data_IF_114331403120
#
_entry.id   IF_114331403120
#
_cell.length_a   1.000
_cell.length_b   1.000
_cell.length_c   1.000
_cell.angle_alpha   90.00
_cell.angle_beta   90.00
_cell.angle_gamma   90.00
#
_symmetry.space_group_name_H-M   'P 1'
#
loop_
_entity.id
_entity.type
_entity.pdbx_description
1 polymer ?
#
# COMPACT_ATOMS: atom_id res chain seq x y z
N UNK A 1 -22.45 -10.09 13.10
CA UNK A 1 -21.50 -9.10 12.60
C UNK A 1 -22.01 -7.71 12.28
N UNK A 2 -21.36 -6.77 13.25
CA UNK A 2 -21.75 -5.38 13.08
C UNK A 2 -20.77 -4.31 12.28
N UNK A 3 -19.54 -5.30 12.54
CA UNK A 3 -18.28 -4.32 11.14
C UNK A 3 -17.76 -4.90 10.55
N UNK A 4 -16.80 -4.52 9.44
CA UNK A 4 -16.08 -5.42 8.57
C UNK A 4 -14.77 -3.98 8.36
N UNK A 5 -13.89 -4.59 8.67
CA UNK A 5 -12.28 -3.79 8.03
C UNK A 5 -11.73 -4.39 7.38
N UNK A 6 -11.59 -3.94 6.34
CA UNK A 6 -10.33 -5.11 5.03
C UNK A 6 -9.19 -4.43 5.27
N UNK A 7 -8.08 -5.72 5.35
CA UNK A 7 -6.83 -5.31 5.49
C UNK A 7 -6.18 -6.26 3.91
N UNK A 8 -5.20 -5.74 3.50
CA UNK A 8 -4.51 -6.39 2.25
C UNK A 8 -3.09 -5.72 1.75
N UNK A 9 -2.53 -6.51 0.85
CA UNK A 9 -1.44 -5.76 0.78
C UNK A 9 -1.39 -4.37 0.05
N UNK A 10 -0.74 -3.97 0.29
CA UNK A 10 -0.29 -2.55 0.12
C UNK A 10 0.44 -2.42 -1.69
N UNK A 11 0.68 -1.56 -2.22
CA UNK A 11 1.11 -1.17 -3.49
C UNK A 11 0.42 -1.92 -4.94
N UNK A 12 -0.33 -2.74 -4.43
CA UNK A 12 -1.08 -3.52 -5.58
C UNK A 12 -1.90 -2.74 -6.89
N UNK A 13 -1.87 -2.86 -7.69
CA UNK A 13 -2.48 -2.01 -8.52
C UNK A 13 -3.81 -2.86 -9.39
N UNK A 14 -5.18 -2.57 -9.05
CA UNK A 14 -6.74 -2.85 -9.69
C UNK A 14 -6.88 -2.00 -10.30
N UNK A 15 -7.10 -1.88 -11.94
CA UNK A 15 -7.78 -0.73 -12.76
C UNK A 15 -9.03 -1.55 -13.45
N UNK A 16 -10.22 -0.69 -13.41
CA UNK A 16 -11.61 -0.67 -13.62
C UNK A 16 -12.17 -0.08 -14.68
N UNK A 17 -12.75 -0.57 -15.65
CA UNK A 17 -13.39 0.31 -16.90
C UNK A 17 -14.95 0.64 -16.47
N UNK A 18 -15.32 0.96 -17.20
CA UNK A 18 -16.77 2.16 -17.25
C UNK A 18 -17.84 1.31 -16.98
N UNK A 19 -17.90 0.00 -16.53
CA UNK A 19 -18.98 -1.19 -16.46
C UNK A 19 -18.41 -1.71 -14.80
N UNK A 20 -17.24 -1.17 -14.47
CA UNK A 20 -16.24 -1.50 -12.83
C UNK A 20 -15.57 -3.14 -13.26
N UNK A 21 -15.69 -3.25 -14.64
CA UNK A 21 -15.04 -4.88 -14.91
C UNK A 21 -13.74 -4.99 -14.56
N UNK A 22 -12.85 -5.55 -14.23
CA UNK A 22 -10.89 -5.69 -13.82
C UNK A 22 -10.40 -5.80 -15.33
N UNK A 23 -10.05 -4.93 -16.16
CA UNK A 23 -9.24 -4.51 -17.15
C UNK A 23 -7.62 -5.51 -17.22
N UNK A 24 -7.07 -5.82 -15.92
CA UNK A 24 -6.06 -6.60 -16.10
C UNK A 24 -5.85 -6.96 -14.68
N UNK A 25 -4.94 -8.20 -15.24
CA UNK A 25 -4.65 -8.94 -13.75
C UNK A 25 -3.68 -8.23 -12.81
N UNK A 26 -3.92 -8.04 -11.22
CA UNK A 26 -3.42 -7.22 -10.62
C UNK A 26 -1.82 -7.08 -10.52
N UNK A 27 -1.08 -6.06 -10.68
CA UNK A 27 0.43 -6.20 -10.59
C UNK A 27 0.39 -5.93 -9.23
N UNK A 28 0.86 -7.03 -8.20
CA UNK A 28 1.10 -6.76 -6.92
C UNK A 28 2.31 -6.68 -6.43
N UNK A 29 2.51 -6.12 -5.10
CA UNK A 29 3.72 -5.43 -5.00
C UNK A 29 5.24 -6.11 -4.91
N UNK A 30 5.18 -7.28 -5.00
CA UNK A 30 6.61 -8.14 -5.20
C UNK A 30 6.52 -7.50 -6.93
N UNK A 31 6.27 -7.55 -7.61
CA UNK A 31 6.11 -7.54 -9.29
C UNK A 31 7.74 -6.09 -9.41
N UNK A 32 8.73 -6.48 -9.95
CA UNK A 32 9.51 -5.70 -10.31
C UNK A 32 9.42 -5.47 -11.76
N UNK A 33 8.71 -5.49 -12.53
CA UNK A 33 8.82 -4.77 -13.80
C UNK A 33 8.72 -3.56 -14.07
N UNK A 34 8.92 -2.77 -13.31
CA UNK A 34 8.17 -1.24 -13.56
C UNK A 34 9.85 -0.45 -13.34
N UNK A 35 11.19 -1.16 -13.18
CA UNK A 35 12.48 -0.54 -13.26
C UNK A 35 12.77 1.07 -14.16
N UNK A 36 11.94 0.46 -15.53
CA UNK A 36 12.02 1.86 -16.47
C UNK A 36 11.06 2.87 -16.10
N UNK A 37 10.16 2.62 -15.60
CA UNK A 37 8.95 3.80 -14.94
C UNK A 37 9.58 4.67 -13.55
N UNK A 38 10.47 3.69 -12.84
CA UNK A 38 11.04 4.25 -11.91
C UNK A 38 11.83 5.30 -11.93
N UNK A 39 12.73 5.18 -13.37
CA UNK A 39 13.88 5.85 -13.82
C UNK A 39 13.23 6.91 -14.50
N UNK A 40 12.16 6.64 -15.12
CA UNK A 40 10.76 7.72 -15.67
C UNK A 40 10.63 8.90 -15.03
N UNK A 41 9.99 8.14 -13.22
CA UNK A 41 10.15 9.12 -12.16
C UNK A 41 11.05 10.35 -11.84
N UNK A 42 12.15 9.31 -12.12
CA UNK A 42 13.35 10.28 -11.23
C UNK A 42 13.93 11.16 -12.46
N UNK A 43 13.60 11.17 -13.69
CA UNK A 43 14.56 11.86 -14.76
C UNK A 43 12.93 12.99 -14.93
N UNK A 44 11.66 12.47 -14.39
CA UNK A 44 10.91 13.84 -14.52
C UNK A 44 11.09 14.76 -13.76
N UNK A 45 10.77 14.46 -12.07
CA UNK A 45 10.37 15.22 -11.27
C UNK A 45 11.62 15.14 -10.35
N UNK A 46 12.56 14.64 -10.52
CA UNK A 46 14.14 14.79 -9.88
C UNK A 46 13.83 13.56 -7.93
N UNK A 47 14.77 12.96 -8.13
CA UNK A 47 14.47 12.24 -6.82
C UNK A 47 14.09 12.90 -5.28
N UNK A 48 14.97 13.87 -5.42
CA UNK A 48 14.94 14.78 -4.06
C UNK A 48 13.22 15.38 -3.92
N UNK A 49 12.85 16.14 -5.20
CA UNK A 49 11.48 16.47 -5.34
C UNK A 49 10.19 15.34 -4.89
N UNK A 50 10.63 14.52 -5.59
CA UNK A 50 10.05 13.38 -5.23
C UNK A 50 9.68 12.90 -4.09
N UNK A 51 11.03 12.88 -2.78
CA UNK A 51 10.83 12.25 -1.89
C UNK A 51 10.30 13.80 -0.76
N UNK A 52 10.56 15.00 -0.98
CA UNK A 52 9.24 16.13 -0.42
C UNK A 52 8.30 15.84 -0.38
N UNK A 53 7.91 15.41 -1.41
CA UNK A 53 6.19 15.03 -2.05
C UNK A 53 5.59 14.34 -1.15
N UNK A 54 6.28 13.01 -1.23
CA UNK A 54 5.59 11.53 -0.86
C UNK A 54 6.44 10.88 0.49
N UNK A 55 7.33 11.75 0.93
CA UNK A 55 8.06 11.67 2.07
C UNK A 55 8.93 9.69 1.45
N UNK A 56 8.75 9.46 0.70
CA UNK A 56 9.29 8.11 0.28
C UNK A 56 10.43 8.03 -0.98
N UNK A 57 11.44 7.50 -1.73
CA UNK A 57 11.61 7.57 -2.56
C UNK A 57 11.21 6.75 -3.92
N UNK A 58 10.95 7.15 -5.16
CA UNK A 58 10.69 6.30 -6.16
C UNK A 58 11.00 4.64 -6.46
N UNK A 59 9.82 3.90 -6.28
CA UNK A 59 9.97 2.14 -5.79
C UNK A 59 8.92 1.54 -6.99
N UNK A 60 10.05 0.26 -7.53
CA UNK A 60 9.31 -0.69 -8.08
C UNK A 60 7.64 -1.23 -7.71
N UNK A 61 7.98 -1.22 -6.23
CA UNK A 61 6.62 -1.63 -5.89
C UNK A 61 5.23 -0.82 -5.90
N UNK A 62 5.50 0.81 -6.07
CA UNK A 62 4.68 1.56 -5.82
C UNK A 62 3.90 1.79 -7.09
N UNK A 63 2.31 2.02 -6.48
CA UNK A 63 1.07 1.64 -7.43
C UNK A 63 1.21 2.65 -8.68
N UNK A 64 1.87 4.40 -8.63
CA UNK A 64 2.39 4.66 -9.47
C UNK A 64 3.04 4.49 -10.82
N UNK A 65 4.09 3.95 -10.19
CA UNK A 65 5.21 2.78 -11.43
C UNK A 65 4.47 1.60 -12.48
N UNK A 66 3.75 1.41 -11.47
CA UNK A 66 2.51 0.43 -12.13
C UNK A 66 1.64 0.69 -13.43
N UNK A 67 0.99 2.12 -12.95
CA UNK A 67 0.00 3.29 -13.55
C UNK A 67 0.46 2.70 -14.86
N UNK A 68 1.83 4.00 -14.69
CA UNK A 68 2.74 4.23 -15.91
C UNK A 68 3.54 2.58 -16.55
N UNK A 69 3.40 2.03 -15.80
CA UNK A 69 4.14 1.02 -16.92
C UNK A 69 2.76 0.28 -17.95
N UNK A 70 1.35 0.25 -17.55
CA UNK A 70 0.33 -0.28 -18.08
C UNK A 70 0.40 1.25 -19.21
N UNK A 71 0.54 2.81 -19.16
CA UNK A 71 0.91 3.63 -20.06
C UNK A 71 1.54 3.35 -21.17
N UNK A 72 2.55 2.70 -20.80
CA UNK A 72 3.34 2.74 -21.77
C UNK A 72 3.66 1.77 -22.50
N UNK A 73 3.21 0.23 -21.75
CA UNK A 73 3.03 -1.05 -22.57
C UNK A 73 1.74 -1.70 -22.72
N UNK A 74 0.66 -1.15 -22.21
CA UNK A 74 -0.67 -1.61 -22.31
C UNK A 74 -1.98 -0.73 -23.15
N UNK A 75 -1.23 0.34 -23.75
CA UNK A 75 -1.99 1.63 -23.87
C UNK A 75 -3.58 1.67 -24.31
N UNK A 76 -4.40 0.63 -25.21
CA UNK A 76 -5.51 0.38 -25.75
C UNK A 76 -5.96 0.23 -24.00
N UNK A 77 -5.46 -0.71 -23.27
CA UNK A 77 -5.81 -1.13 -21.66
C UNK A 77 -5.68 0.02 -20.81
N UNK A 78 -4.93 0.86 -20.84
CA UNK A 78 -4.99 2.11 -20.25
C UNK A 78 -5.98 2.93 -20.52
N UNK A 79 -6.47 3.12 -22.16
CA UNK A 79 -7.31 4.18 -22.03
C UNK A 79 -8.78 3.90 -21.55
N UNK A 80 -8.80 2.72 -21.71
CA UNK A 80 -10.41 2.59 -21.31
C UNK A 80 -10.62 2.35 -19.42
N UNK A 81 -9.25 2.59 -18.48
CA UNK A 81 -9.44 2.64 -17.13
C UNK A 81 -10.19 3.83 -17.31
N UNK A 82 -11.17 3.40 -15.84
CA UNK A 82 -12.16 4.47 -15.24
C UNK A 82 -12.04 4.76 -13.67
N UNK A 83 -11.45 3.33 -12.72
CA UNK A 83 -10.97 3.65 -11.74
C UNK A 83 -9.48 3.11 -11.42
N UNK A 84 -8.91 3.42 -10.49
CA UNK A 84 -7.58 2.97 -9.94
C UNK A 84 -7.71 2.83 -8.58
N UNK A 85 -7.30 1.54 -7.95
CA UNK A 85 -7.94 0.99 -6.73
C UNK A 85 -6.75 0.04 -6.19
N UNK A 86 -6.53 0.04 -5.31
CA UNK A 86 -5.79 -1.05 -4.55
C UNK A 86 -6.17 -2.05 -4.11
N UNK A 87 -5.61 -3.69 -4.09
CA UNK A 87 -6.47 -4.61 -3.78
C UNK A 87 -7.64 -4.53 -2.43
N UNK A 88 -7.18 -4.25 -1.59
CA UNK A 88 -7.74 -3.69 -0.23
C UNK A 88 -9.20 -3.35 -0.88
N UNK A 89 -9.12 -2.24 -1.19
CA UNK A 89 -9.91 -0.95 -2.32
C UNK A 89 -11.19 -1.85 -3.22
N UNK A 90 -10.52 -2.32 -3.82
CA UNK A 90 -11.57 -3.39 -4.77
C UNK A 90 -12.18 -4.00 -3.57
N UNK A 91 -11.80 -5.04 -2.52
CA UNK A 91 -12.58 -5.84 -1.74
C UNK A 91 -13.96 -4.48 -1.01
N UNK A 92 -13.07 -3.63 -0.91
CA UNK A 92 -14.03 -2.42 -0.09
C UNK A 92 -15.20 -2.63 -1.12
N UNK A 93 -14.95 -1.80 -2.14
CA UNK A 93 -16.13 -1.46 -3.60
C UNK A 93 -17.10 -2.81 -4.02
N UNK A 94 -16.05 -3.97 -3.82
CA UNK A 94 -17.45 -5.63 -3.62
C UNK A 94 -18.28 -5.61 -2.64
N UNK A 95 -17.91 -5.17 -1.28
CA UNK A 95 -18.62 -5.05 -0.41
C UNK A 95 -19.64 -4.10 -0.31
N UNK A 96 -19.52 -2.61 -0.79
CA UNK A 96 -20.50 -1.50 -0.42
C UNK A 96 -20.68 -0.81 -1.79
N UNK A 97 -20.11 -0.89 -3.08
CA UNK A 97 -20.40 -0.44 -4.11
C UNK A 97 -19.99 1.30 -4.12
N UNK A 98 -18.77 1.54 -3.03
CA UNK A 98 -18.26 2.35 -2.96
C UNK A 98 -16.86 2.46 -3.19
N UNK A 99 -15.95 4.02 -3.98
CA UNK A 99 -14.83 4.14 -4.24
C UNK A 99 -14.01 4.42 -3.22
N UNK A 100 -13.42 3.66 -2.54
CA UNK A 100 -12.75 4.25 -1.12
C UNK A 100 -11.67 3.45 -0.79
N UNK A 101 -10.55 4.63 -0.52
CA UNK A 101 -9.15 3.76 0.12
C UNK A 101 -8.72 4.92 1.46
N UNK A 102 -7.77 4.25 2.15
CA UNK A 102 -7.46 4.59 2.86
C UNK A 102 -5.92 5.42 2.97
N UNK A 103 -5.81 6.24 4.05
CA UNK A 103 -4.49 6.69 3.96
C UNK A 103 -3.22 6.03 4.51
N UNK A 104 -3.24 4.89 5.25
CA UNK A 104 -2.15 3.97 5.11
C UNK A 104 -1.73 3.40 4.20
N UNK A 105 -2.71 2.93 3.59
CA UNK A 105 -2.52 2.39 1.80
C UNK A 105 -2.11 3.20 0.98
N UNK A 106 -3.16 4.37 0.89
CA UNK A 106 -2.62 5.09 -0.49
C UNK A 106 -1.09 5.64 -0.05
N UNK A 107 -0.70 5.62 0.96
CA UNK A 107 0.61 6.19 1.49
C UNK A 107 1.88 5.59 0.54
N UNK A 108 1.31 4.23 0.09
CA UNK A 108 2.37 3.25 -1.07
C UNK A 108 1.95 3.31 -2.24
N UNK A 109 0.95 4.30 -2.24
CA UNK A 109 0.86 4.57 -4.24
C UNK A 109 1.99 5.37 -4.55
N UNK A 110 2.75 6.23 -4.10
CA UNK A 110 3.49 6.60 -4.77
C UNK A 110 2.86 8.41 -5.49
N UNK A 111 1.53 8.58 -5.46
CA UNK A 111 1.48 9.86 -5.90
C UNK A 111 -0.02 10.38 -4.67
N UNK A 112 0.45 9.97 -3.48
CA UNK A 112 0.05 10.62 -2.33
C UNK A 112 1.18 11.25 -1.88
N UNK A 113 0.16 12.36 -1.01
CA UNK A 113 0.76 13.61 0.06
C UNK A 113 0.34 13.38 1.34
N UNK A 114 1.63 12.00 2.17
CA UNK A 114 1.68 11.71 2.64
C UNK A 114 1.78 12.28 4.21
N UNK A 115 2.84 13.87 3.98
CA UNK A 115 2.19 14.97 5.00
C UNK A 115 0.88 15.47 5.17
N UNK A 116 0.30 15.60 4.66
CA UNK A 116 -1.11 16.24 4.06
C UNK A 116 -2.38 15.43 3.83
N UNK A 117 -2.03 14.00 3.47
CA UNK A 117 -2.90 12.80 4.01
C UNK A 117 -4.10 13.20 2.93
N UNK A 118 -3.56 13.63 1.66
CA UNK A 118 -4.36 13.65 0.13
C UNK A 118 -3.49 13.23 -0.84
N UNK A 119 -3.74 13.13 -2.07
CA UNK A 119 -3.86 13.04 -3.41
C UNK A 119 -2.58 14.46 -3.62
N UNK A 120 -1.29 13.78 -4.35
CA UNK A 120 -0.57 15.21 -4.59
C UNK A 120 -1.03 15.64 -5.83
N UNK A 121 -1.38 16.47 -6.00
CA UNK A 121 -1.67 17.06 -7.29
C UNK A 121 -0.60 17.53 -8.14
N UNK A 122 0.59 17.75 -7.90
CA UNK A 122 1.86 18.15 -8.80
C UNK A 122 2.20 16.67 -9.46
N UNK A 123 2.28 15.51 -8.36
CA UNK A 123 2.42 14.00 -8.78
C UNK A 123 1.64 13.72 -10.33
N UNK A 124 0.44 13.66 -9.89
CA UNK A 124 -0.65 13.36 -10.85
C UNK A 124 -0.70 14.63 -12.05
N UNK A 125 -0.46 16.07 -11.55
CA UNK A 125 -0.32 16.67 -12.94
C UNK A 125 0.85 16.35 -13.86
N UNK A 126 1.96 16.13 -13.22
CA UNK A 126 3.31 15.56 -13.57
C UNK A 126 3.03 14.33 -14.70
N UNK A 127 2.72 13.40 -14.79
CA UNK A 127 2.18 12.27 -15.12
C UNK A 127 0.82 12.20 -16.08
N UNK A 128 -0.15 13.33 -16.11
CA UNK A 128 -1.18 13.17 -16.63
C UNK A 128 -2.20 12.24 -16.33
N UNK A 129 -2.51 12.36 -15.10
CA UNK A 129 -3.28 11.41 -14.22
C UNK A 129 -4.33 12.34 -13.34
N UNK A 130 -5.27 11.82 -14.25
CA UNK A 130 -6.79 12.20 -13.43
C UNK A 130 -6.98 12.24 -12.16
N UNK A 131 -7.28 12.93 -11.24
CA UNK A 131 -8.04 13.06 -9.73
C UNK A 131 -8.73 11.84 -9.80
N UNK A 132 -9.84 12.13 -10.79
CA UNK A 132 -11.51 11.39 -10.82
C UNK A 132 -11.11 9.92 -11.11
N UNK A 133 -9.93 9.38 -11.39
CA UNK A 133 -9.76 7.88 -11.79
C UNK A 133 -9.24 7.52 -10.22
N UNK A 134 -8.67 7.86 -8.99
CA UNK A 134 -8.82 7.69 -7.89
C UNK A 134 -9.93 7.55 -6.88
N UNK A 135 -10.05 6.64 -5.97
CA UNK A 135 -11.13 6.38 -5.20
C UNK A 135 -10.85 7.91 -4.07
N UNK A 136 -11.99 8.20 -3.06
CA UNK A 136 -12.13 9.13 -2.05
C UNK A 136 -11.19 8.72 -1.29
N UNK A 137 -10.19 9.55 -0.36
CA UNK A 137 -9.54 9.03 1.20
C UNK A 137 -10.34 9.53 2.21
N UNK A 138 -9.67 8.17 3.06
CA UNK A 138 -10.68 8.45 4.47
C UNK A 138 -9.52 7.90 5.53
N UNK A 139 -9.68 7.91 6.20
CA UNK A 139 -8.77 8.00 7.92
C UNK A 139 -9.07 6.17 8.18
N UNK A 140 -8.27 5.51 8.08
CA UNK A 140 -8.54 3.70 8.14
C UNK A 140 -10.03 3.14 9.10
N UNK A 141 -10.48 4.34 10.06
CA UNK A 141 -11.44 3.95 10.89
C UNK A 141 -13.11 3.94 10.96
N UNK A 142 -12.89 5.46 9.21
CA UNK A 142 -14.10 5.46 9.57
C UNK A 142 -14.86 5.07 8.10
N UNK A 143 -16.32 5.13 8.63
CA UNK A 143 -16.87 3.97 7.84
C UNK A 143 -17.27 4.79 6.69
N UNK A 144 -17.25 3.67 5.27
CA UNK A 144 -17.06 3.91 4.18
C UNK A 144 -18.51 3.58 3.54
N UNK A 145 -19.17 2.59 3.88
CA UNK A 145 -20.56 2.11 3.49
C UNK A 145 -21.24 1.33 4.42
N UNK A 146 -22.42 0.42 3.85
CA UNK A 146 -23.08 -0.42 4.44
C UNK A 146 -23.07 -1.86 3.16
N UNK A 147 -23.03 -2.57 3.98
CA UNK A 147 -22.99 -4.10 2.86
C UNK A 147 -24.25 -4.22 2.06
N UNK A 148 -23.97 -4.22 0.85
CA UNK A 148 -25.09 -4.28 -0.68
C UNK A 148 -26.13 -5.46 0.10
N UNK A 149 -26.99 -4.75 -0.84
CA UNK A 149 -27.92 -6.60 -0.80
C UNK A 149 -27.45 -7.54 -1.19
N UNK A 150 -26.93 -7.49 -2.62
CA UNK A 150 -26.32 -8.47 -2.93
C UNK A 150 -25.17 -9.63 -2.54
N UNK A 151 -24.83 -8.67 -1.95
CA UNK A 151 -23.85 -9.23 -1.26
C UNK A 151 -24.01 -9.88 0.12
N UNK A 152 -25.45 -9.06 0.85
CA UNK A 152 -26.53 -9.43 2.28
C UNK A 152 -26.75 -10.64 1.75
N UNK A 153 -27.22 -11.12 0.48
CA UNK A 153 -27.51 -12.57 -0.04
C UNK A 153 -26.82 -13.70 -0.51
N UNK A 154 -25.71 -13.28 -0.88
CA UNK A 154 -24.78 -14.20 -0.94
C UNK A 154 -24.14 -14.92 0.65
N UNK A 155 -24.06 -13.78 1.21
CA UNK A 155 -22.70 -14.26 2.22
C UNK A 155 -23.68 -14.17 3.35
N UNK A 156 -24.80 -14.13 3.96
CA UNK A 156 -25.72 -13.94 5.01
C UNK A 156 -25.43 -12.96 6.00
N UNK A 157 -24.38 -12.39 5.43
CA UNK A 157 -24.36 -10.69 5.95
C UNK A 157 -25.58 -9.75 6.41
N UNK A 158 -25.57 -8.89 7.66
CA UNK A 158 -26.58 -8.11 7.28
C UNK A 158 -25.76 -6.87 6.36
N UNK A 159 -27.05 -6.42 6.26
CA UNK A 159 -27.15 -5.26 5.04
C UNK A 159 -27.12 -3.80 5.78
N UNK A 160 -27.12 -3.72 7.27
CA UNK A 160 -26.50 -2.67 8.73
C UNK A 160 -25.03 -3.30 8.79
N UNK A 161 -24.35 -4.54 8.20
CA UNK A 161 -23.39 -4.26 8.62
C UNK A 161 -22.55 -3.08 8.01
N UNK A 162 -21.82 -2.26 8.89
CA UNK A 162 -21.15 -1.21 8.01
C UNK A 162 -19.95 -1.61 7.95
N UNK A 163 -18.96 -1.62 7.10
CA UNK A 163 -17.78 -1.12 6.50
C UNK A 163 -17.05 0.04 6.53
N UNK A 164 -15.57 -0.57 7.40
CA UNK A 164 -14.82 0.90 7.02
C UNK A 164 -13.65 1.10 6.35
N UNK A 165 -12.96 1.77 6.25
CA UNK A 165 -11.94 1.68 5.09
C UNK A 165 -10.53 0.79 5.07
N UNK A 166 -10.99 0.43 6.35
CA UNK A 166 -9.56 -0.67 6.53
C UNK A 166 -8.24 0.03 6.49
N UNK A 167 -7.16 -0.85 6.48
CA UNK A 167 -5.88 -0.45 6.53
C UNK A 167 -5.06 -1.18 5.06
N UNK A 168 -4.21 -0.87 5.08
CA UNK A 168 -2.73 -1.69 4.74
C UNK A 168 -2.37 -2.38 6.16
N UNK A 169 -1.72 -3.70 5.04
CA UNK A 169 -1.48 -4.63 5.83
C UNK A 169 -0.41 -4.47 7.33
N UNK A 170 0.57 -3.62 6.69
CA UNK A 170 1.80 -3.75 8.05
C UNK A 170 0.91 -2.80 8.94
N UNK A 171 0.13 -1.70 8.70
CA UNK A 171 -0.61 -0.47 9.35
C UNK A 171 -1.53 -1.69 10.32
N UNK A 172 -2.12 -2.29 9.62
CA UNK A 172 -3.62 -3.10 10.35
C UNK A 172 -2.26 -4.38 11.78
N UNK A 173 -1.33 -4.87 10.78
CA UNK A 173 -0.98 -5.66 12.15
C UNK A 173 -0.36 -5.00 13.21
N UNK A 174 0.22 -3.45 12.93
CA UNK A 174 1.02 -2.61 13.65
C UNK A 174 -0.26 -2.17 15.00
N UNK A 175 -1.55 -1.92 14.51
CA UNK A 175 -2.77 -2.29 15.44
C UNK A 175 -2.53 -3.36 16.33
N UNK A 176 -2.96 -4.50 15.56
CA UNK A 176 -3.26 -5.72 15.95
C UNK A 176 -2.28 -5.88 17.05
N UNK A 177 -1.07 -5.67 17.39
CA UNK A 177 -0.29 -5.96 17.81
C UNK A 177 0.29 -4.66 19.00
N UNK A 178 -0.63 -3.46 19.04
CA UNK A 178 -0.87 -2.62 20.32
C UNK A 178 0.40 -1.62 19.87
N UNK A 179 1.06 -1.16 19.04
CA UNK A 179 2.08 -0.26 17.89
C UNK A 179 1.21 0.98 17.17
N UNK A 180 0.21 1.33 18.52
CA UNK A 180 -0.60 2.25 18.12
C UNK A 180 -0.46 3.90 18.71
N UNK A 181 1.06 4.33 19.45
CA UNK A 181 1.42 5.35 20.42
C UNK A 181 2.72 5.31 19.73
N UNK A 182 3.20 6.94 19.44
CA UNK A 182 4.27 7.27 19.23
C UNK A 182 5.68 6.50 20.01
N UNK A 183 6.68 6.55 19.35
CA UNK A 183 7.97 5.38 20.20
C UNK A 183 7.57 3.87 20.08
N UNK A 184 5.96 3.07 20.25
CA UNK A 184 6.31 1.94 19.93
C UNK A 184 5.92 1.48 18.69
N UNK A 185 7.35 0.31 18.85
CA UNK A 185 8.08 -0.08 17.52
C UNK A 185 7.52 -1.95 17.89
N UNK A 186 7.18 -2.34 16.55
CA UNK A 186 7.43 -3.51 16.37
C UNK A 186 8.27 -4.16 15.50
N UNK A 187 8.94 -5.21 15.72
CA UNK A 187 10.13 -5.91 14.77
C UNK A 187 9.60 -7.29 13.99
N UNK A 188 9.42 -7.73 12.96
CA UNK A 188 8.71 -8.68 12.47
C UNK A 188 10.28 -9.51 11.52
N UNK A 189 10.30 -10.81 12.01
CA UNK A 189 11.53 -11.74 11.72
C UNK A 189 10.50 -12.68 10.94
N UNK A 190 10.36 -12.71 9.59
CA UNK A 190 9.94 -13.49 9.08
C UNK A 190 10.88 -13.98 7.77
N UNK A 191 10.56 -14.56 6.73
CA UNK A 191 11.31 -14.49 5.67
C UNK A 191 11.82 -13.36 5.37
N UNK A 192 11.07 -12.15 5.17
CA UNK A 192 11.68 -11.13 5.20
C UNK A 192 11.65 -10.66 6.87
N UNK A 193 12.39 -9.06 6.89
CA UNK A 193 12.42 -8.34 8.25
C UNK A 193 12.13 -6.82 7.80
N UNK A 194 10.89 -6.82 9.07
CA UNK A 194 10.28 -5.39 9.22
C UNK A 194 10.62 -5.15 10.51
N UNK A 195 10.81 -3.32 10.70
CA UNK A 195 10.89 -2.44 11.51
C UNK A 195 10.27 -1.46 11.57
N UNK A 196 8.80 -1.54 12.09
CA UNK A 196 7.94 -0.59 11.85
C UNK A 196 7.84 0.27 13.21
N UNK A 197 7.72 1.34 13.34
CA UNK A 197 7.91 2.35 14.38
C UNK A 197 6.58 3.47 14.47
N UNK A 198 5.73 3.64 15.60
CA UNK A 198 4.85 4.55 15.61
C UNK A 198 5.55 5.96 15.58
N UNK A 199 4.98 7.12 14.85
CA UNK A 199 5.67 8.34 15.22
C UNK A 199 4.36 9.84 15.20
N UNK A 200 4.80 10.04 16.02
CA UNK A 200 3.34 11.62 16.02
C UNK A 200 3.51 12.77 14.69
N UNK A 201 4.50 12.65 14.19
CA UNK A 201 5.11 13.49 13.20
C UNK A 201 5.35 12.68 11.48
N UNK A 202 5.07 13.41 10.73
CA UNK A 202 5.60 12.74 9.30
C UNK A 202 7.14 13.15 9.24
N UNK A 203 8.02 11.84 10.32
CA UNK A 203 9.49 12.42 9.66
C UNK A 203 9.90 11.35 8.96
N UNK A 204 10.75 11.77 7.92
CA UNK A 204 11.18 10.54 6.74
C UNK A 204 12.75 11.03 6.89
N UNK A 205 13.38 9.84 5.85
CA UNK A 205 14.53 9.81 5.47
C UNK A 205 14.91 10.76 4.23
N UNK A 206 15.88 11.61 3.90
CA UNK A 206 16.04 12.72 3.21
C UNK A 206 16.45 12.02 1.94
N UNK A 207 17.00 10.75 2.04
CA UNK A 207 17.71 10.20 0.81
C UNK A 207 17.13 8.59 0.67
N UNK A 208 15.78 8.52 1.29
CA UNK A 208 14.80 7.35 0.60
C UNK A 208 14.88 6.05 1.31
N UNK A 209 16.14 6.18 2.33
CA UNK A 209 16.02 4.73 2.77
C UNK A 209 15.52 3.97 3.53
N UNK A 210 14.37 4.42 4.36
CA UNK A 210 13.19 4.00 5.07
C UNK A 210 11.83 4.68 4.14
N UNK A 211 11.09 4.12 5.01
CA UNK A 211 9.29 4.12 4.36
C UNK A 211 8.99 5.04 5.32
N UNK A 212 8.10 6.48 4.78
CA UNK A 212 7.07 6.79 5.98
C UNK A 212 5.72 6.92 5.30
N UNK A 213 4.86 6.09 5.98
CA UNK A 213 3.60 6.34 5.78
C UNK A 213 2.49 6.80 6.74
N UNK A 214 1.40 7.66 6.13
CA UNK A 214 0.37 7.05 7.42
C UNK A 214 0.29 6.01 8.05
N UNK A 215 -0.49 6.01 9.50
CA UNK A 215 -0.70 5.20 10.23
C UNK A 215 -2.21 4.77 10.31
N UNK A 216 -2.57 3.38 10.50
CA UNK A 216 -4.25 3.44 10.65
C UNK A 216 -4.46 3.85 11.78
N UNK A 217 -4.15 4.36 12.49
CA UNK A 217 -4.47 5.71 13.99
C UNK A 217 -4.12 6.93 13.47
N UNK A 218 -5.46 7.61 13.63
CA UNK A 218 -5.87 8.55 13.10
C UNK A 218 -4.86 9.97 13.57
N UNK A 219 -4.06 11.26 12.55
CA UNK A 219 -2.82 11.69 13.14
C UNK A 219 -1.42 11.15 13.52
N UNK A 220 -1.51 10.23 12.96
CA UNK A 220 -0.36 9.29 13.12
C UNK A 220 0.53 8.85 12.01
N UNK A 221 2.08 8.89 12.37
CA UNK A 221 2.10 8.06 10.66
C UNK A 221 3.45 6.88 11.25
N UNK A 222 4.22 6.30 10.40
CA UNK A 222 5.33 5.29 10.94
C UNK A 222 6.23 5.35 10.00
N UNK A 223 7.41 5.04 10.69
CA UNK A 223 8.33 4.82 9.92
C UNK A 223 8.86 3.21 9.55
N UNK A 224 9.21 3.05 8.65
CA UNK A 224 9.21 1.91 8.21
C UNK A 224 10.58 1.32 7.53
N UNK A 225 11.59 0.48 7.94
CA UNK A 225 12.46 -0.31 7.32
C UNK A 225 12.79 -1.32 6.93
N UNK A 226 12.47 -2.18 6.16
CA UNK A 226 12.10 -3.20 5.52
C UNK A 226 13.71 -3.77 4.68
N UNK A 227 13.77 -5.16 4.81
CA UNK A 227 15.00 -6.27 4.42
C UNK A 227 13.71 -6.98 3.73
N UNK A 228 14.74 -7.78 2.36
CA UNK A 228 13.72 -8.97 1.80
C UNK A 228 14.38 -9.99 2.18
N UNK A 229 15.77 -10.15 2.81
CA UNK A 229 16.36 -11.37 2.91
C UNK A 229 16.29 -11.29 4.67
N UNK A 230 15.82 -11.59 5.42
CA UNK A 230 15.85 -12.01 6.44
C UNK A 230 16.10 -13.24 7.20
N UNK A 231 15.07 -13.93 7.85
CA UNK A 231 14.74 -15.59 8.14
C UNK A 231 15.25 -16.71 6.92
N UNK A 232 15.13 -16.33 5.34
CA UNK A 232 15.58 -16.33 4.15
C UNK A 232 16.90 -16.85 4.27
N UNK A 233 17.46 -15.50 4.62
CA UNK A 233 19.38 -15.35 4.31
C UNK A 233 20.00 -16.21 5.37
N UNK A 234 19.29 -16.47 6.33
CA UNK A 234 19.47 -17.49 7.48
C UNK A 234 19.59 -18.90 7.15
N UNK A 235 18.21 -19.12 6.68
CA UNK A 235 17.95 -20.75 6.00
C UNK A 235 18.95 -21.27 5.12
N UNK A 236 19.12 -19.81 3.86
CA UNK A 236 20.32 -19.85 2.71
C UNK A 236 21.40 -20.23 3.28
N UNK A 237 22.08 -19.79 4.21
CA UNK A 237 23.06 -19.62 4.57
C UNK A 237 23.57 -21.02 5.14
N UNK A 238 22.44 -21.60 6.07
CA UNK A 238 22.24 -22.76 7.03
C UNK A 238 22.90 -24.12 5.66
N UNK A 239 21.32 -23.85 4.76
CA UNK A 239 21.33 -25.30 3.39
C UNK A 239 22.58 -25.15 2.48
N UNK A 240 23.92 -24.17 2.50
CA UNK A 240 24.42 -24.16 1.83
C UNK A 240 26.40 -24.14 2.29
N UNK A 241 26.51 -23.75 3.25
CA UNK A 241 27.27 -23.53 3.84
C UNK A 241 27.67 -24.13 5.20
N UNK A 242 26.90 -24.96 6.08
CA UNK A 242 26.13 -25.14 7.45
C UNK A 242 25.31 -26.34 7.89
N UNK A 243 25.19 -27.07 6.82
CA UNK A 243 24.19 -27.84 7.05
C UNK A 243 24.06 -29.08 8.50
N UNK A 244 25.26 -29.40 8.76
CA UNK A 244 25.55 -29.78 10.36
C UNK A 244 25.14 -29.08 11.46
N UNK A 245 24.88 -27.65 11.33
CA UNK A 245 24.23 -26.80 12.43
C UNK A 245 22.87 -27.15 12.61
N UNK A 246 22.16 -26.78 13.31
CA UNK A 246 21.14 -26.57 14.33
C UNK A 246 20.98 -24.98 13.92
N UNK A 247 19.71 -23.96 14.24
CA UNK A 247 20.07 -22.96 14.26
C UNK A 247 20.15 -21.88 15.49
N UNK A 248 19.82 -23.02 16.32
CA UNK A 248 20.67 -22.58 17.50
C UNK A 248 22.05 -21.98 17.90
N UNK A 249 23.08 -23.17 17.31
CA UNK A 249 24.29 -23.18 17.05
C UNK A 249 25.36 -22.61 16.67
N UNK A 250 24.25 -21.78 15.36
CA UNK A 250 24.42 -20.60 14.48
C UNK A 250 24.61 -19.52 15.34
N UNK A 251 23.71 -19.39 16.39
CA UNK A 251 23.63 -18.21 16.92
C UNK A 251 25.32 -17.62 17.65
N UNK A 252 25.47 -18.82 18.17
CA UNK A 252 26.43 -18.82 19.14
C UNK A 252 27.85 -18.76 18.77
#
# INVERSE_FOLDING_TARGET
IKGIGVTGQIHGLVVLDENNDVLYDSIIWCDQRTEKEVNQIIDTIGKERYIDLTLNAPNTSFTLSKLLWLKNNEPDIFSKIRKVLLPKDYINFCLTGNFSTDVSDASGTGYFDVKNRKWSKEILATFDIDEELLPQVYESSQVIGNITEDIAMQTGLSTNSIVVAGAGDQAAAAVGNGVIKPGCTSISLGTSGVVFTAVDKPVYDKFGRTHTFCHAVKNTWHIMGVTQGCGLSVNWFRKNFAQEYSYAELDE
#
